data_IF_285997819956
#
_entry.id   IF_285997819956
#
_cell.length_a   1.000
_cell.length_b   1.000
_cell.length_c   1.000
_cell.angle_alpha   90.00
_cell.angle_beta   90.00
_cell.angle_gamma   90.00
#
_symmetry.space_group_name_H-M   'P 1'
#
loop_
_entity.id
_entity.type
_entity.pdbx_description
1 polymer ?
#
# COMPACT_ATOMS: atom_id res chain seq x y z
N UNK A 1 10.83 12.97 -22.29
CA UNK A 1 9.46 12.38 -21.84
C UNK A 1 10.21 12.15 -19.86
N UNK A 2 9.16 12.96 -19.09
CA UNK A 2 10.14 12.86 -17.61
C UNK A 2 8.66 11.92 -16.82
N UNK A 3 9.06 10.57 -16.68
CA UNK A 3 8.44 9.85 -15.73
C UNK A 3 8.83 8.66 -14.40
N UNK A 4 7.89 9.00 -13.46
CA UNK A 4 8.97 8.43 -12.66
C UNK A 4 8.18 7.23 -11.61
N UNK A 5 7.82 5.63 -11.51
CA UNK A 5 6.92 5.10 -10.96
C UNK A 5 7.93 4.33 -9.85
N UNK A 6 7.32 4.27 -8.55
CA UNK A 6 7.96 4.11 -7.16
C UNK A 6 6.80 3.23 -6.76
N UNK A 7 7.54 1.69 -6.21
CA UNK A 7 6.91 1.47 -4.94
C UNK A 7 7.63 1.05 -4.05
N UNK A 8 6.74 1.68 -2.63
CA UNK A 8 7.84 1.47 -1.35
C UNK A 8 6.72 1.86 -0.04
N UNK A 9 7.59 1.80 0.78
CA UNK A 9 6.38 1.91 2.32
C UNK A 9 6.95 3.94 2.38
N UNK A 10 5.58 3.97 3.37
CA UNK A 10 5.91 5.61 4.23
C UNK A 10 6.78 5.64 5.13
N UNK A 11 7.45 6.19 5.56
CA UNK A 11 8.16 6.57 6.77
C UNK A 11 7.38 6.82 7.66
N UNK A 12 6.80 7.71 7.48
CA UNK A 12 5.90 8.29 8.28
C UNK A 12 4.57 8.80 7.89
N UNK A 13 3.81 9.33 8.71
CA UNK A 13 2.41 9.74 8.13
C UNK A 13 2.13 11.24 7.26
N UNK A 14 1.62 11.00 6.35
CA UNK A 14 1.29 12.56 5.32
C UNK A 14 1.63 13.70 6.08
N UNK A 15 2.00 14.72 6.10
CA UNK A 15 2.48 15.99 6.14
C UNK A 15 1.60 16.94 5.23
N UNK A 16 -0.06 17.07 5.79
CA UNK A 16 -0.78 17.92 4.74
C UNK A 16 -0.67 19.19 4.91
N UNK A 17 -0.65 20.10 4.31
CA UNK A 17 -0.37 21.62 4.27
C UNK A 17 -1.34 22.55 3.45
N UNK A 18 -1.90 23.28 3.91
CA UNK A 18 -3.14 24.32 2.72
C UNK A 18 -2.57 25.65 2.54
N UNK A 19 -2.25 25.31 1.10
CA UNK A 19 -1.63 27.35 0.84
C UNK A 19 -2.62 27.99 1.28
N UNK A 20 -1.84 29.45 1.56
CA UNK A 20 -2.70 30.37 1.61
C UNK A 20 -2.71 31.43 0.19
N UNK A 21 -4.52 31.59 -0.05
CA UNK A 21 -4.67 31.77 -1.63
C UNK A 21 -5.69 32.22 -1.45
N UNK A 22 -6.40 32.87 -2.62
CA UNK A 22 -7.79 32.82 -2.99
C UNK A 22 -8.25 31.58 -3.35
N UNK A 23 -7.71 30.04 -3.99
CA UNK A 23 -8.00 29.22 -3.57
C UNK A 23 -6.62 28.04 -2.74
N UNK A 24 -7.84 27.95 -1.21
CA UNK A 24 -7.05 26.77 -0.89
C UNK A 24 -6.58 25.71 -1.71
N UNK A 25 -5.15 25.19 -1.35
CA UNK A 25 -4.70 24.40 -2.33
C UNK A 25 -4.05 23.10 -1.72
N UNK A 26 -4.45 21.93 -1.21
CA UNK A 26 -4.12 20.93 -0.33
C UNK A 26 -2.83 20.41 -0.92
N UNK A 27 -1.50 20.46 -0.04
CA UNK A 27 -0.48 19.99 -0.36
C UNK A 27 0.24 18.81 0.55
N UNK A 28 0.36 17.64 0.08
CA UNK A 28 0.96 16.44 1.58
C UNK A 28 2.16 16.23 0.65
N UNK A 29 2.66 16.05 1.91
CA UNK A 29 4.18 15.55 1.64
C UNK A 29 4.54 14.55 2.46
N UNK A 30 5.12 13.15 2.09
CA UNK A 30 5.52 11.80 2.34
C UNK A 30 6.93 11.27 1.56
N UNK A 31 7.29 10.70 2.30
CA UNK A 31 8.42 10.57 2.25
C UNK A 31 8.76 8.70 2.06
N UNK A 32 9.06 8.05 0.82
CA UNK A 32 8.85 6.54 0.60
C UNK A 32 10.12 5.86 0.95
N UNK A 33 10.17 4.87 1.61
CA UNK A 33 11.44 4.27 1.21
C UNK A 33 11.27 3.37 0.15
N UNK A 34 12.42 2.84 -0.63
CA UNK A 34 11.86 2.03 -1.99
C UNK A 34 13.45 1.29 -1.44
N UNK A 35 12.95 0.13 -1.34
CA UNK A 35 13.99 -0.86 -1.90
C UNK A 35 15.05 -1.34 -3.36
N UNK A 36 16.13 -1.67 -2.68
CA UNK A 36 17.05 -1.63 -3.84
C UNK A 36 17.08 -3.04 -4.42
N UNK A 37 16.74 -3.07 -5.44
CA UNK A 37 16.60 -4.67 -6.13
C UNK A 37 18.39 -5.07 -6.10
N UNK A 38 18.68 -6.21 -5.55
CA UNK A 38 20.13 -7.08 -5.37
C UNK A 38 21.01 -6.75 -4.15
N UNK A 39 20.64 -6.90 -3.14
CA UNK A 39 21.30 -6.61 -1.82
C UNK A 39 20.80 -7.66 -1.35
N UNK A 40 20.00 -8.32 -1.49
CA UNK A 40 19.39 -9.48 -0.30
C UNK A 40 20.77 -10.60 0.08
N UNK A 41 21.65 -10.76 -1.57
CA UNK A 41 22.43 -12.29 -1.40
C UNK A 41 23.41 -11.82 -1.69
N UNK A 42 24.36 -11.08 -1.53
CA UNK A 42 25.66 -10.22 -1.36
C UNK A 42 25.93 -9.78 -0.13
N UNK A 43 26.90 -10.85 0.79
CA UNK A 43 26.93 -10.70 1.87
C UNK A 43 26.16 -10.08 3.36
N UNK A 44 25.48 -11.31 3.74
CA UNK A 44 24.71 -11.33 4.97
C UNK A 44 25.06 -10.35 6.72
N UNK A 45 26.39 -9.64 6.13
CA UNK A 45 27.26 -9.61 7.56
C UNK A 45 26.98 -8.20 7.75
N UNK A 46 26.55 -7.14 6.78
CA UNK A 46 26.61 -5.69 7.14
C UNK A 46 25.36 -5.16 7.27
N UNK A 47 25.13 -4.67 8.34
CA UNK A 47 23.79 -3.78 8.64
C UNK A 47 24.46 -2.64 7.26
N UNK A 48 23.89 -2.95 6.01
CA UNK A 48 23.82 -1.71 5.07
C UNK A 48 22.32 -1.35 4.53
N UNK A 49 21.92 -0.28 4.43
CA UNK A 49 21.30 0.77 3.93
C UNK A 49 20.30 -0.30 2.41
N UNK A 50 19.13 -0.92 2.63
CA UNK A 50 18.50 -1.59 1.88
C UNK A 50 17.80 -0.80 0.73
N UNK A 51 17.56 0.39 1.35
CA UNK A 51 16.33 1.42 0.61
C UNK A 51 16.78 2.29 0.57
N UNK A 52 16.07 4.02 -0.51
CA UNK A 52 16.77 4.89 -1.01
C UNK A 52 15.17 5.30 -0.36
N UNK A 53 15.20 6.79 0.30
CA UNK A 53 14.36 7.42 0.67
C UNK A 53 14.26 8.74 -0.34
N UNK A 54 12.97 8.88 -0.95
CA UNK A 54 12.37 9.68 -1.96
C UNK A 54 11.56 10.21 -1.55
N UNK A 55 11.15 11.34 -1.48
CA UNK A 55 10.45 12.64 -1.54
C UNK A 55 9.09 12.76 -2.42
N UNK A 56 8.39 12.57 -2.19
CA UNK A 56 7.33 12.96 -2.71
C UNK A 56 5.97 14.21 -2.31
N UNK A 57 5.57 14.62 -3.39
CA UNK A 57 4.58 15.85 -3.20
C UNK A 57 3.25 15.35 -3.72
N UNK A 58 2.03 15.52 -3.70
CA UNK A 58 0.64 15.44 -3.66
C UNK A 58 -0.19 16.63 -3.85
N UNK A 59 -0.43 17.11 -4.75
CA UNK A 59 -1.33 18.24 -4.57
C UNK A 59 -3.10 17.79 -4.58
N UNK A 60 -3.59 19.10 -4.17
CA UNK A 60 -5.12 19.25 -4.69
C UNK A 60 -5.76 17.60 -3.91
N UNK A 61 -6.64 16.83 -4.45
CA UNK A 61 -7.52 15.56 -4.26
C UNK A 61 -6.41 14.55 -4.10
N UNK A 62 -5.07 14.80 -4.59
CA UNK A 62 -4.36 13.43 -4.23
C UNK A 62 -3.59 13.96 -3.12
N UNK A 63 -3.46 15.01 -2.75
CA UNK A 63 -2.90 15.53 -1.24
C UNK A 63 -4.54 14.96 -0.51
N UNK A 64 -5.31 15.34 -0.62
CA UNK A 64 -6.48 14.87 0.56
C UNK A 64 -6.53 13.49 0.65
N UNK A 65 -6.32 12.66 -0.62
CA UNK A 65 -6.61 11.17 -0.51
C UNK A 65 -5.25 10.88 0.04
N UNK A 66 -3.90 11.48 0.59
CA UNK A 66 -3.17 10.55 1.25
C UNK A 66 -3.37 11.19 2.73
N UNK A 67 -4.52 12.20 3.32
CA UNK A 67 -4.47 12.39 3.90
C UNK A 67 -5.28 11.85 4.93
N UNK A 68 -6.54 11.30 3.92
CA UNK A 68 -7.26 10.34 4.51
C UNK A 68 -7.24 9.00 4.81
N UNK A 69 -6.18 8.64 4.05
CA UNK A 69 -6.15 6.75 3.90
C UNK A 69 -4.99 6.57 3.90
N UNK A 70 -3.74 7.02 3.92
CA UNK A 70 -2.00 6.81 4.19
C UNK A 70 -1.97 7.20 5.75
N UNK A 71 -1.28 6.32 6.11
CA UNK A 71 -0.45 5.84 7.20
C UNK A 71 1.51 5.90 7.13
N UNK A 72 2.23 5.72 7.93
CA UNK A 72 3.17 4.77 8.34
C UNK A 72 3.37 3.80 8.18
N UNK A 73 4.11 3.04 7.17
CA UNK A 73 4.71 2.35 7.09
C UNK A 73 3.75 1.27 6.32
N UNK A 74 2.16 1.57 5.36
CA UNK A 74 1.65 1.84 4.54
C UNK A 74 2.51 1.64 3.27
N UNK A 75 2.28 0.59 1.98
CA UNK A 75 2.72 0.11 1.16
C UNK A 75 1.90 0.54 -0.02
N UNK A 76 2.80 1.52 -1.12
CA UNK A 76 1.89 2.50 -1.85
C UNK A 76 2.84 2.42 -3.75
N UNK A 77 2.07 2.16 -4.21
CA UNK A 77 2.40 2.82 -5.69
C UNK A 77 1.87 4.23 -6.44
N UNK A 78 3.02 4.82 -6.81
CA UNK A 78 3.02 6.12 -7.31
C UNK A 78 3.61 6.10 -8.20
N UNK A 79 3.02 7.46 -9.14
CA UNK A 79 3.32 7.70 -10.35
C UNK A 79 3.39 8.94 -11.01
N UNK A 80 4.39 9.62 -11.00
CA UNK A 80 4.33 10.68 -11.31
C UNK A 80 5.89 11.57 -12.52
N UNK A 81 6.84 12.28 -11.79
CA UNK A 81 7.84 13.07 -12.01
C UNK A 81 8.63 13.61 -11.70
N UNK A 82 9.56 13.32 -12.00
CA UNK A 82 10.60 14.15 -10.83
C UNK A 82 11.15 15.82 -11.20
N UNK A 83 11.65 16.23 -9.85
CA UNK A 83 11.75 17.89 -10.47
C UNK A 83 12.27 17.98 -9.18
N UNK A 84 13.26 19.37 -9.84
CA UNK A 84 14.64 19.83 -8.93
C UNK A 84 14.00 21.01 -8.35
N UNK A 85 14.38 21.30 -7.19
CA UNK A 85 14.34 22.77 -7.07
C UNK A 85 15.41 23.43 -6.19
N UNK A 86 15.14 24.10 -5.63
CA UNK A 86 16.23 24.93 -4.08
C UNK A 86 15.60 26.17 -3.63
N UNK A 87 15.67 25.84 -2.19
CA UNK A 87 15.25 26.80 -1.32
C UNK A 87 16.75 27.63 -0.64
N UNK A 88 16.79 28.90 -0.01
CA UNK A 88 17.88 29.26 0.89
C UNK A 88 17.36 28.75 2.52
N UNK A 89 17.95 27.97 3.11
CA UNK A 89 17.53 27.83 4.81
C UNK A 89 17.58 29.09 5.55
N UNK A 90 17.24 28.94 6.56
CA UNK A 90 17.98 29.90 7.33
C UNK A 90 19.20 30.71 7.73
N UNK A 91 20.15 30.07 7.56
CA UNK A 91 21.66 30.48 7.56
C UNK A 91 22.08 30.71 6.37
N UNK A 92 21.00 31.62 5.41
CA UNK A 92 21.51 32.00 3.85
C UNK A 92 21.72 30.65 2.62
N UNK A 93 22.41 29.90 3.24
CA UNK A 93 22.45 28.49 2.43
C UNK A 93 21.67 27.66 1.44
N UNK A 94 22.06 28.28 0.42
CA UNK A 94 21.08 27.27 -0.80
C UNK A 94 21.15 26.02 -0.98
N UNK A 95 19.72 25.29 -0.57
CA UNK A 95 19.90 23.79 -0.67
C UNK A 95 18.96 23.82 -1.73
N UNK A 96 19.43 22.35 -2.42
CA UNK A 96 19.34 21.89 -3.25
C UNK A 96 18.29 20.39 -3.29
N UNK A 97 16.79 20.38 -3.88
CA UNK A 97 16.17 19.64 -3.18
C UNK A 97 15.35 19.01 -4.89
N UNK A 98 15.34 17.32 -4.72
CA UNK A 98 14.73 16.38 -5.51
C UNK A 98 13.47 15.70 -5.00
N UNK A 99 12.27 16.13 -5.79
CA UNK A 99 11.05 15.66 -5.27
C UNK A 99 10.57 14.99 -6.94
N UNK A 100 9.78 13.76 -6.12
CA UNK A 100 8.40 13.35 -6.87
C UNK A 100 7.23 14.21 -7.27
N UNK A 101 6.61 14.80 -7.71
CA UNK A 101 5.54 15.36 -7.94
C UNK A 101 4.74 14.23 -8.47
N UNK A 102 3.22 14.09 -7.77
CA UNK A 102 2.84 13.31 -7.92
C UNK A 102 1.54 13.16 -9.22
N UNK A 103 1.17 12.63 -9.78
CA UNK A 103 0.23 12.49 -10.52
C UNK A 103 -1.05 11.53 -10.41
N UNK A 104 -0.38 10.24 -9.80
CA UNK A 104 -1.62 9.01 -9.60
C UNK A 104 -0.82 8.63 -8.20
N UNK A 105 -1.81 7.80 -7.53
CA UNK A 105 -1.16 7.01 -5.95
C UNK A 105 -1.88 5.74 -5.95
N UNK A 106 -1.55 4.53 -5.23
CA UNK A 106 -2.34 3.62 -5.13
C UNK A 106 -1.66 2.81 -4.51
N UNK A 107 -2.95 2.01 -3.05
CA UNK A 107 -2.57 1.08 -2.53
C UNK A 107 -1.84 -0.28 -3.15
N UNK A 108 -0.74 -0.68 -2.41
CA UNK A 108 0.03 -1.78 -2.61
C UNK A 108 0.11 -2.73 -1.58
N UNK A 109 -0.28 -2.82 -0.82
CA UNK A 109 -0.70 -4.18 0.10
C UNK A 109 -1.16 -4.66 -0.08
N UNK A 110 -1.37 -6.25 -0.18
CA UNK A 110 -2.08 -7.35 0.09
C UNK A 110 -3.41 -7.17 0.68
N UNK A 111 -4.11 -8.01 0.54
CA UNK A 111 -5.33 -7.82 1.14
C UNK A 111 -5.50 -9.16 2.72
N UNK A 112 -4.33 -9.45 2.90
CA UNK A 112 -4.03 -10.45 3.96
C UNK A 112 -2.96 -9.12 4.70
N UNK A 113 -2.73 -8.57 4.60
CA UNK A 113 -1.65 -7.52 5.36
C UNK A 113 -1.88 -6.86 6.38
N UNK A 114 -3.63 -6.14 6.08
CA UNK A 114 -4.43 -4.86 7.29
C UNK A 114 -4.47 -5.37 8.78
N UNK A 115 -4.75 -6.92 8.51
CA UNK A 115 -4.61 -7.70 9.65
C UNK A 115 -3.86 -7.47 10.75
N UNK A 116 -2.57 -7.33 10.74
CA UNK A 116 -1.56 -6.82 11.49
C UNK A 116 -1.11 -5.32 11.68
N UNK A 117 -1.92 -4.33 11.56
CA UNK A 117 -1.83 -3.31 11.68
C UNK A 117 -2.67 -2.70 12.29
N UNK A 118 -3.88 -3.74 13.15
CA UNK A 118 -4.85 -3.17 14.29
C UNK A 118 -4.64 -3.64 15.56
N UNK A 119 -3.49 -3.13 16.02
CA UNK A 119 -2.90 -3.96 17.80
C UNK A 119 -4.01 -2.84 18.65
N UNK A 120 -4.72 -3.14 18.13
CA UNK A 120 -6.53 -2.49 19.58
C UNK A 120 -7.17 -2.97 19.60
N UNK A 121 -7.38 -4.50 19.27
CA UNK A 121 -8.92 -5.11 20.00
C UNK A 121 -8.49 -5.86 20.98
N UNK A 122 -8.88 -5.52 22.11
CA UNK A 122 -9.11 -6.03 23.34
C UNK A 122 -9.19 -7.93 23.31
N UNK A 123 -8.56 -8.55 23.64
CA UNK A 123 -9.07 -9.99 24.11
C UNK A 123 -10.05 -9.76 24.50
N UNK A 124 -11.20 -10.87 23.93
CA UNK A 124 -11.61 -11.81 24.63
C UNK A 124 -12.07 -13.10 24.24
N UNK A 125 -12.27 -14.00 25.49
CA UNK A 125 -12.03 -15.40 25.08
C UNK A 125 -13.33 -15.54 24.70
N UNK A 126 -13.51 -16.17 23.34
CA UNK A 126 -14.59 -16.70 22.80
C UNK A 126 -14.39 -17.87 22.08
N UNK A 127 -15.21 -19.14 23.22
CA UNK A 127 -14.71 -20.56 22.85
C UNK A 127 -15.78 -20.49 21.52
N UNK A 128 -14.70 -21.08 20.34
CA UNK A 128 -15.41 -21.38 19.64
C UNK A 128 -16.81 -22.69 19.79
N UNK A 129 -17.48 -22.66 19.75
CA UNK A 129 -18.88 -24.08 19.50
C UNK A 129 -18.08 -24.95 18.31
N UNK A 130 -17.90 -26.04 18.51
CA UNK A 130 -18.08 -27.17 17.79
C UNK A 130 -18.87 -27.28 16.57
N UNK A 131 -18.66 -27.69 15.31
CA UNK A 131 -19.92 -27.71 14.28
C UNK A 131 -20.73 -28.86 15.25
N UNK A 132 -22.34 -28.58 14.89
CA UNK A 132 -23.18 -29.58 15.37
C UNK A 132 -23.54 -30.08 13.62
N UNK A 133 -23.52 -31.68 13.74
CA UNK A 133 -23.38 -32.14 12.64
C UNK A 133 -25.02 -31.76 11.95
N UNK A 134 -25.23 -30.78 11.26
CA UNK A 134 -26.59 -30.71 10.32
C UNK A 134 -26.29 -30.30 8.95
N UNK A 135 -26.46 -31.95 8.14
CA UNK A 135 -26.94 -31.95 6.62
C UNK A 135 -27.46 -33.12 6.69
N UNK A 136 -28.36 -33.47 6.80
CA UNK A 136 -29.40 -34.36 6.43
C UNK A 136 -28.89 -34.27 5.07
N UNK A 137 -28.66 -35.74 4.20
CA UNK A 137 -28.80 -35.85 3.19
C UNK A 137 -29.09 -35.16 1.98
N UNK A 138 -28.85 -34.60 0.80
CA UNK A 138 -29.38 -33.42 -0.68
C UNK A 138 -28.77 -34.18 -1.15
N UNK A 139 -28.02 -35.35 -1.06
CA UNK A 139 -27.24 -35.62 -2.34
C UNK A 139 -27.78 -37.71 -2.19
N UNK A 140 -28.17 -38.13 -3.46
CA UNK A 140 -28.39 -39.21 -3.51
C UNK A 140 -27.04 -39.94 -3.53
N UNK A 141 -26.42 -40.79 -2.84
CA UNK A 141 -25.44 -41.74 -2.77
C UNK A 141 -25.45 -42.88 -4.74
N UNK A 142 -25.82 -42.25 -5.42
CA UNK A 142 -25.79 -43.19 -6.94
C UNK A 142 -25.29 -45.11 -6.43
N UNK A 143 -25.30 -46.31 -5.96
CA UNK A 143 -24.80 -46.65 -5.89
C UNK A 143 -23.70 -47.00 -7.09
N UNK A 144 -22.80 -47.63 -7.19
CA UNK A 144 -22.06 -47.82 -8.12
C UNK A 144 -22.22 -49.12 -8.58
N UNK A 145 -22.79 -48.92 -10.02
CA UNK A 145 -23.78 -50.50 -10.12
C UNK A 145 -24.98 -50.13 -11.35
N UNK A 146 -25.29 -48.89 -12.06
CA UNK A 146 -26.64 -48.73 -12.73
C UNK A 146 -26.05 -48.95 -13.98
N UNK A 147 -26.25 -49.92 -14.78
CA UNK A 147 -25.25 -49.70 -16.33
C UNK A 147 -26.03 -48.90 -17.44
N UNK A 148 -25.44 -48.20 -18.52
CA UNK A 148 -25.89 -47.23 -19.11
C UNK A 148 -26.84 -47.92 -19.77
N UNK A 149 -27.87 -47.71 -19.98
CA UNK A 149 -29.14 -48.33 -20.76
C UNK A 149 -30.18 -47.70 -21.03
N UNK A 150 -30.01 -46.52 -21.86
CA UNK A 150 -31.24 -45.72 -22.10
C UNK A 150 -31.72 -44.49 -22.24
N UNK A 151 -30.35 -43.64 -22.67
CA UNK A 151 -31.10 -42.24 -22.82
C UNK A 151 -31.95 -42.14 -24.25
N UNK A 152 -33.22 -42.24 -24.13
CA UNK A 152 -34.20 -41.39 -25.15
C UNK A 152 -33.75 -39.79 -25.32
N UNK A 153 -34.04 -39.97 -26.78
CA UNK A 153 -33.70 -38.38 -27.33
C UNK A 153 -32.13 -38.17 -28.06
N UNK A 154 -32.11 -38.86 -28.79
CA UNK A 154 -32.39 -38.48 -30.36
C UNK A 154 -33.32 -37.12 -30.57
#
# INVERSE_FOLDING_TARGET
MNRVILMGRLTRDPEVRYSQGERSMAIARYTLAVDRRGRRNQDSSAEQQTADFINCVAFDRAAEFAEKYFRQGMRVLVSGRIQTGSYVNKEGQKVYTTEVILDDQEFADSKGAASEMGGYAQAAPSQRPAPTSAIGDGFMNIPDGVEDEGLPFN
#
